data_IF_504409283310
#
_entry.id   IF_504409283310
#
_cell.length_a   1.000
_cell.length_b   1.000
_cell.length_c   1.000
_cell.angle_alpha   90.00
_cell.angle_beta   90.00
_cell.angle_gamma   90.00
#
_symmetry.space_group_name_H-M   'P 1'
#
loop_
_entity.id
_entity.type
_entity.pdbx_description
1 polymer ?
#
# COMPACT_ATOMS: atom_id res chain seq x y z
N UNK A 1 -21.01 -5.48 -12.47
CA UNK A 1 -21.32 -4.56 -11.07
C UNK A 1 -20.75 -5.59 -9.70
N UNK A 2 -20.22 -6.18 -9.05
CA UNK A 2 -20.13 -7.11 -7.88
C UNK A 2 -20.25 -5.81 -6.61
N UNK A 3 -21.16 -5.72 -6.26
CA UNK A 3 -21.55 -5.10 -4.70
C UNK A 3 -20.75 -6.21 -4.16
N UNK A 4 -19.68 -5.46 -4.09
CA UNK A 4 -18.72 -6.96 -3.13
C UNK A 4 -18.73 -5.73 -1.75
N UNK A 5 -18.59 -6.62 -0.90
CA UNK A 5 -18.61 -5.97 0.61
C UNK A 5 -16.81 -5.84 0.49
N UNK A 6 -16.50 -4.33 1.36
CA UNK A 6 -15.58 -4.42 1.10
C UNK A 6 -14.81 -4.90 1.85
N UNK A 7 -13.52 -5.42 1.66
CA UNK A 7 -12.24 -6.22 2.22
C UNK A 7 -11.67 -5.21 3.44
N UNK A 8 -11.86 -4.07 3.69
CA UNK A 8 -10.78 -3.09 4.42
C UNK A 8 -11.88 -1.91 4.61
N UNK A 9 -12.75 -1.49 5.65
CA UNK A 9 -13.09 -0.53 6.15
C UNK A 9 -12.70 0.02 7.54
N UNK A 10 -12.72 1.35 7.37
CA UNK A 10 -12.83 2.24 9.03
C UNK A 10 -13.99 2.88 8.69
N UNK A 11 -14.91 3.21 9.63
CA UNK A 11 -15.59 4.01 10.44
C UNK A 11 -15.77 4.55 11.03
N UNK A 12 -16.16 5.98 11.34
CA UNK A 12 -15.88 7.22 12.31
C UNK A 12 -15.27 7.51 12.79
N UNK A 13 -13.56 7.33 12.39
CA UNK A 13 -12.13 7.15 12.78
C UNK A 13 -11.94 8.38 13.51
N UNK A 14 -11.59 8.40 14.99
CA UNK A 14 -10.90 9.92 15.48
C UNK A 14 -9.48 9.83 15.84
N UNK A 15 -8.75 10.68 15.38
CA UNK A 15 -7.40 10.81 15.95
C UNK A 15 -7.08 12.50 15.81
N UNK A 16 -6.55 12.30 17.76
CA UNK A 16 -5.68 13.63 17.90
C UNK A 16 -4.57 13.74 18.64
N UNK A 17 -3.78 15.20 18.00
CA UNK A 17 -2.67 14.73 18.69
C UNK A 17 -2.11 15.98 19.65
N UNK A 18 -2.09 16.21 20.48
CA UNK A 18 -2.83 17.32 20.88
C UNK A 18 -3.61 17.90 20.70
N UNK A 19 -3.95 18.97 20.30
CA UNK A 19 -4.82 20.21 19.66
C UNK A 19 -5.28 20.14 18.59
N UNK A 20 -4.64 19.44 17.60
CA UNK A 20 -4.98 19.14 16.67
C UNK A 20 -5.53 17.55 16.33
N UNK A 21 -6.64 17.52 15.64
CA UNK A 21 -7.51 16.67 15.21
C UNK A 21 -7.19 16.49 13.28
N UNK A 22 -6.15 15.27 13.36
CA UNK A 22 -5.96 14.61 12.42
C UNK A 22 -6.95 13.97 11.95
N UNK A 23 -7.82 12.78 12.62
CA UNK A 23 -8.83 12.33 11.75
C UNK A 23 -9.89 12.87 12.57
N UNK A 24 -11.29 12.80 11.86
CA UNK A 24 -12.54 13.48 12.26
C UNK A 24 -13.64 12.90 11.80
N UNK A 25 -13.75 11.48 12.47
CA UNK A 25 -15.01 11.11 12.25
C UNK A 25 -14.54 10.32 10.57
N UNK A 26 -13.54 10.18 10.53
CA UNK A 26 -13.46 9.65 9.44
C UNK A 26 -13.90 8.17 8.61
N UNK A 27 -14.43 8.28 7.74
CA UNK A 27 -14.54 6.86 6.61
C UNK A 27 -13.54 6.41 5.95
N UNK A 28 -13.33 5.33 5.79
CA UNK A 28 -13.42 4.39 4.66
C UNK A 28 -12.94 3.12 3.64
N UNK A 29 -13.45 2.89 2.82
CA UNK A 29 -13.90 1.49 2.45
C UNK A 29 -13.16 1.01 0.71
N UNK A 30 -12.40 0.33 1.04
CA UNK A 30 -11.50 -0.27 -0.49
C UNK A 30 -12.58 -1.82 -0.54
N UNK A 31 -12.71 -2.05 -1.48
CA UNK A 31 -13.45 -3.03 -2.08
C UNK A 31 -12.40 -4.43 -2.67
N UNK A 32 -12.90 -5.50 -2.71
CA UNK A 32 -11.96 -6.82 -3.29
C UNK A 32 -11.91 -6.37 -4.79
N UNK A 33 -10.43 -6.30 -5.42
CA UNK A 33 -9.80 -6.03 -6.48
C UNK A 33 -10.03 -4.88 -7.56
N UNK A 34 -9.79 -3.90 -6.50
CA UNK A 34 -9.90 -2.19 -6.52
C UNK A 34 -8.25 -1.73 -6.43
N UNK A 35 -7.76 -0.61 -7.56
CA UNK A 35 -7.60 -0.03 -6.51
C UNK A 35 -7.82 1.52 -6.54
N UNK A 36 -7.66 1.88 -5.01
CA UNK A 36 -8.18 2.83 -4.53
C UNK A 36 -7.62 4.31 -4.64
N UNK A 37 -7.65 4.77 -5.04
CA UNK A 37 -6.88 6.46 -5.18
C UNK A 37 -6.67 7.54 -3.89
N UNK A 38 -5.72 7.78 -2.91
CA UNK A 38 -6.28 8.48 -2.02
C UNK A 38 -5.61 10.14 -2.20
N UNK A 39 -6.34 10.50 -2.24
CA UNK A 39 -5.98 12.09 -2.50
C UNK A 39 -6.56 13.19 -1.37
N UNK A 40 -6.28 14.42 -1.53
CA UNK A 40 -6.15 14.99 -0.47
C UNK A 40 -5.24 16.32 -0.29
N UNK A 41 -5.15 17.50 0.27
CA UNK A 41 -4.23 18.27 0.19
C UNK A 41 -3.12 18.08 1.95
N UNK A 42 -1.59 18.96 1.86
CA UNK A 42 -1.18 18.28 2.87
C UNK A 42 -1.67 18.66 3.98
N UNK A 43 -1.41 17.84 5.41
CA UNK A 43 -2.09 17.99 6.30
C UNK A 43 -3.55 17.45 6.58
N UNK A 44 -4.49 17.48 4.90
CA UNK A 44 -5.63 16.64 4.91
C UNK A 44 -5.98 15.78 6.21
N UNK A 45 -4.97 14.55 6.28
CA UNK A 45 -5.01 13.63 7.39
C UNK A 45 -4.68 12.10 7.09
N UNK A 46 -4.49 12.18 5.50
CA UNK A 46 -4.02 11.16 4.48
C UNK A 46 -3.45 10.27 5.34
N UNK A 47 -1.68 10.79 5.77
CA UNK A 47 -0.78 9.88 6.63
C UNK A 47 -1.35 9.05 7.93
N UNK A 48 -2.11 9.84 8.37
CA UNK A 48 -2.88 9.29 9.62
C UNK A 48 -3.50 8.73 9.39
N UNK A 49 -4.74 8.72 8.32
CA UNK A 49 -5.64 7.45 7.89
C UNK A 49 -4.71 6.42 7.75
N UNK A 50 -3.98 6.41 6.93
CA UNK A 50 -2.96 4.86 6.39
C UNK A 50 -2.40 4.38 8.06
N UNK A 51 -1.66 5.23 8.87
CA UNK A 51 -0.95 4.62 10.16
C UNK A 51 -2.04 4.06 10.81
N UNK A 52 -3.41 4.56 10.83
CA UNK A 52 -4.67 4.10 11.78
C UNK A 52 -4.94 2.76 10.99
N UNK A 53 -5.46 2.69 9.50
CA UNK A 53 -5.40 1.39 8.99
C UNK A 53 -3.98 0.01 9.08
N UNK A 54 -2.96 0.98 9.46
CA UNK A 54 -2.06 0.31 9.35
C UNK A 54 -1.18 -0.52 10.50
N UNK A 55 -2.08 0.01 11.71
CA UNK A 55 -1.80 -0.19 13.31
C UNK A 55 -0.44 0.51 13.64
N UNK A 56 -0.11 1.24 12.72
CA UNK A 56 1.13 1.99 13.02
C UNK A 56 0.57 3.46 14.39
N UNK A 57 -0.81 3.40 14.31
CA UNK A 57 -1.32 5.12 15.08
C UNK A 57 -2.88 4.51 15.46
N UNK A 58 -2.94 3.90 16.84
CA UNK A 58 -4.02 3.61 17.12
C UNK A 58 -5.23 4.82 17.38
N UNK A 59 -6.25 4.41 16.82
CA UNK A 59 -7.17 5.12 16.74
C UNK A 59 -8.00 5.57 17.74
N UNK A 60 -8.59 7.03 18.38
CA UNK A 60 -9.20 7.40 19.73
C UNK A 60 -10.72 6.93 20.03
N UNK A 61 -11.31 6.60 19.09
CA UNK A 61 -12.69 6.21 18.36
C UNK A 61 -12.51 5.81 16.91
N UNK A 62 -13.90 5.12 17.01
CA UNK A 62 -14.09 4.55 15.53
C UNK A 62 -13.29 2.79 15.40
N UNK A 63 -13.85 2.59 14.27
CA UNK A 63 -14.13 1.14 14.31
C UNK A 63 -12.90 0.51 12.61
N UNK A 64 -12.38 -0.16 12.97
CA UNK A 64 -11.23 -0.96 11.70
C UNK A 64 -11.87 -2.58 11.14
N UNK A 65 -12.36 -2.47 10.23
CA UNK A 65 -12.87 -4.21 9.61
C UNK A 65 -12.04 -4.65 8.53
N UNK A 66 -11.88 -5.82 9.09
CA UNK A 66 -11.07 -7.05 7.77
C UNK A 66 -12.00 -7.93 7.14
N UNK A 67 -11.71 -8.09 5.83
CA UNK A 67 -13.30 -8.89 5.46
C UNK A 67 -14.61 -9.22 6.36
N UNK A 68 -14.97 -7.90 6.56
CA UNK A 68 -16.63 -7.47 7.95
C UNK A 68 -15.98 -7.66 9.28
N UNK A 69 -14.94 -8.56 9.70
CA UNK A 69 -14.45 -8.85 11.29
C UNK A 69 -13.98 -7.21 11.69
N UNK A 70 -14.25 -6.96 13.06
CA UNK A 70 -13.76 -5.53 13.80
C UNK A 70 -12.22 -6.56 13.82
N UNK A 71 -11.33 -5.72 13.88
CA UNK A 71 -9.88 -5.85 14.19
C UNK A 71 -9.59 -4.75 15.00
N UNK A 72 -8.30 -4.96 15.89
CA UNK A 72 -7.30 -4.00 16.92
C UNK A 72 -6.06 -4.63 16.74
N UNK A 73 -5.29 -3.66 15.81
CA UNK A 73 -3.97 -3.51 15.71
C UNK A 73 -2.90 -2.88 16.57
N UNK A 74 -2.07 -3.54 17.24
CA UNK A 74 -1.82 -2.65 18.20
C UNK A 74 -0.18 -2.38 17.89
N UNK A 75 0.43 -3.35 16.83
CA UNK A 75 1.57 -2.76 15.93
C UNK A 75 1.24 -2.65 14.32
N UNK A 76 2.04 -2.32 13.56
CA UNK A 76 2.06 -2.38 12.11
C UNK A 76 2.44 -4.17 11.49
N UNK A 77 3.33 -4.41 12.85
CA UNK A 77 3.21 -6.14 12.35
C UNK A 77 2.28 -6.95 12.77
N UNK A 78 1.07 -6.52 13.67
CA UNK A 78 -0.19 -7.43 13.21
C UNK A 78 -1.28 -7.26 12.28
N UNK A 79 -0.92 -5.40 11.54
CA UNK A 79 -1.64 -5.21 10.74
C UNK A 79 -0.85 -6.27 9.05
N UNK A 80 0.72 -6.81 9.29
CA UNK A 80 1.31 -7.16 8.47
C UNK A 80 0.90 -8.49 8.38
N UNK A 81 0.85 -9.58 9.73
CA UNK A 81 0.13 -10.53 10.17
C UNK A 81 -1.28 -11.23 9.94
N UNK A 82 -1.99 -9.86 9.56
CA UNK A 82 -3.59 -9.95 8.72
C UNK A 82 -3.35 -9.72 7.38
N UNK A 83 -2.23 -9.65 7.00
CA UNK A 83 -2.07 -9.31 5.04
C UNK A 83 -2.20 -7.63 5.00
N UNK A 84 -1.94 -7.49 6.00
CA UNK A 84 -2.03 -5.58 5.18
C UNK A 84 -0.67 -5.38 5.34
N UNK A 85 0.05 -5.31 3.99
CA UNK A 85 1.11 -4.86 3.15
C UNK A 85 1.60 -3.20 2.99
N UNK A 86 2.78 -2.64 3.48
CA UNK A 86 2.45 -1.47 3.04
C UNK A 86 3.98 -0.99 2.50
N UNK A 87 3.90 -0.40 1.25
CA UNK A 87 4.87 0.04 0.68
C UNK A 87 5.31 1.71 0.69
N UNK A 88 6.20 1.82 1.58
CA UNK A 88 6.30 3.41 1.95
C UNK A 88 6.91 3.80 1.36
N UNK A 89 6.76 5.49 1.23
CA UNK A 89 7.49 6.35 0.60
C UNK A 89 9.36 6.12 -0.03
N UNK A 90 9.67 5.64 1.52
CA UNK A 90 10.88 5.60 1.55
C UNK A 90 11.55 3.76 1.75
N UNK A 91 10.77 3.38 0.90
CA UNK A 91 10.77 1.45 0.97
C UNK A 91 10.95 0.98 1.83
N UNK A 92 11.43 0.99 3.12
CA UNK A 92 11.62 0.69 3.80
C UNK A 92 13.21 -0.93 3.51
N UNK A 93 13.68 -0.53 2.67
CA UNK A 93 14.50 -1.59 2.32
C UNK A 93 16.06 -1.47 2.71
N UNK A 94 16.43 -2.45 3.37
CA UNK A 94 17.86 -2.28 3.42
C UNK A 94 19.21 -2.13 2.37
N UNK A 95 19.58 -1.29 1.92
CA UNK A 95 20.56 -1.29 1.36
C UNK A 95 21.52 -1.82 0.68
N UNK A 96 22.41 -2.20 2.22
CA UNK A 96 23.40 -2.78 2.05
C UNK A 96 23.09 -4.39 2.06
N UNK A 97 22.07 -5.08 2.16
CA UNK A 97 21.26 -6.20 2.26
C UNK A 97 21.21 -7.00 0.70
N UNK A 98 21.22 -8.22 0.14
CA UNK A 98 20.70 -8.28 -1.34
C UNK A 98 19.25 -8.32 -1.08
N UNK A 99 18.75 -8.70 -2.58
CA UNK A 99 17.48 -8.58 -3.03
C UNK A 99 16.57 -9.60 -2.41
N UNK A 100 17.28 -10.79 -2.02
CA UNK A 100 16.61 -11.83 -1.71
C UNK A 100 16.37 -11.92 0.20
N UNK A 101 17.44 -11.55 0.58
CA UNK A 101 17.52 -10.73 2.41
C UNK A 101 16.09 -9.77 2.16
N UNK A 102 16.31 -8.86 1.43
CA UNK A 102 15.35 -7.93 1.96
C UNK A 102 13.91 -8.51 1.41
N UNK A 103 13.27 -9.18 0.66
CA UNK A 103 12.20 -9.87 0.22
C UNK A 103 12.10 -10.61 1.59
N UNK A 104 12.86 -11.06 2.24
CA UNK A 104 12.61 -12.14 3.48
C UNK A 104 12.98 -11.76 4.64
N UNK A 105 13.23 -10.62 4.72
CA UNK A 105 13.54 -9.72 6.00
C UNK A 105 12.03 -10.30 6.95
N UNK A 106 12.16 -10.09 7.79
CA UNK A 106 11.58 -10.91 9.00
C UNK A 106 11.19 -12.00 8.77
N UNK A 107 11.34 -12.58 7.65
CA UNK A 107 10.31 -14.23 7.26
C UNK A 107 11.34 -15.30 6.93
N UNK A 108 12.49 -15.13 7.27
CA UNK A 108 13.58 -15.99 6.75
C UNK A 108 13.24 -17.51 7.05
N UNK A 109 13.89 -18.26 6.19
CA UNK A 109 13.76 -19.59 6.05
C UNK A 109 14.54 -20.43 6.58
N UNK A 110 14.42 -21.13 7.61
CA UNK A 110 15.20 -21.75 8.47
C UNK A 110 15.45 -23.37 7.52
N UNK A 111 16.93 -23.68 7.48
CA UNK A 111 16.89 -25.19 7.28
C UNK A 111 15.92 -26.31 7.89
N UNK A 112 15.20 -27.33 7.39
CA UNK A 112 14.65 -28.47 8.26
C UNK A 112 15.31 -29.45 8.87
N UNK A 113 15.15 -29.46 9.86
CA UNK A 113 15.68 -30.51 10.64
C UNK A 113 16.14 -29.92 12.17
N UNK A 114 17.29 -30.32 13.00
CA UNK A 114 17.91 -30.12 13.93
C UNK A 114 18.98 -29.15 13.43
N UNK A 115 19.78 -29.24 12.53
CA UNK A 115 20.52 -28.17 12.02
C UNK A 115 19.54 -26.66 11.93
N UNK A 116 18.90 -26.94 11.33
CA UNK A 116 17.77 -25.14 11.06
C UNK A 116 17.02 -25.19 12.32
N UNK A 117 16.87 -25.78 13.45
CA UNK A 117 16.15 -25.18 14.64
C UNK A 117 17.59 -24.91 15.86
N UNK A 118 18.80 -25.56 15.53
CA UNK A 118 19.61 -25.37 16.89
C UNK A 118 20.31 -24.31 16.77
N UNK A 119 20.88 -24.82 15.21
CA UNK A 119 22.20 -23.73 14.73
C UNK A 119 21.58 -21.63 13.81
N UNK A 120 19.90 -21.80 13.48
CA UNK A 120 19.26 -20.87 13.30
C UNK A 120 19.89 -21.00 11.71
N UNK A 121 20.19 -22.02 10.71
CA UNK A 121 20.71 -21.78 9.29
C UNK A 121 19.93 -21.48 8.47
N UNK A 122 20.06 -20.61 7.49
CA UNK A 122 19.28 -20.29 6.70
C UNK A 122 18.99 -21.05 5.51
N UNK A 123 17.85 -21.85 4.83
CA UNK A 123 17.97 -22.01 3.64
C UNK A 123 17.79 -21.46 2.65
N UNK A 124 19.23 -20.58 2.29
CA UNK A 124 19.31 -19.27 0.79
C UNK A 124 19.02 -20.38 -0.17
N UNK A 125 18.71 -21.41 -0.40
CA UNK A 125 18.66 -22.20 -1.85
C UNK A 125 16.93 -21.69 -1.76
N UNK A 126 16.08 -22.15 -0.98
CA UNK A 126 14.76 -21.94 -1.57
C UNK A 126 14.28 -20.64 -1.45
N UNK A 127 14.99 -19.32 -0.30
CA UNK A 127 15.06 -18.37 -0.08
C UNK A 127 15.26 -17.96 -1.67
N UNK A 128 16.07 -18.11 -2.67
CA UNK A 128 16.66 -17.39 -3.63
C UNK A 128 15.81 -17.92 -4.91
N UNK A 129 14.89 -19.57 -4.93
CA UNK A 129 14.51 -19.84 -5.67
C UNK A 129 12.65 -19.09 -5.85
N UNK A 130 12.43 -19.07 -4.59
CA UNK A 130 11.22 -18.06 -4.64
C UNK A 130 11.30 -16.85 -5.06
N UNK A 131 12.32 -16.33 -4.48
CA UNK A 131 12.65 -14.53 -4.80
C UNK A 131 12.53 -14.19 -6.32
N UNK A 132 13.20 -15.54 -6.69
CA UNK A 132 13.32 -15.59 -8.16
C UNK A 132 11.85 -15.56 -9.26
N UNK A 133 10.69 -16.60 -8.66
CA UNK A 133 9.61 -16.98 -8.87
C UNK A 133 8.44 -15.55 -8.98
N UNK A 134 9.28 -14.86 -7.51
CA UNK A 134 8.59 -13.80 -7.52
C UNK A 134 8.61 -12.33 -8.81
N UNK A 135 9.55 -12.70 -8.70
CA UNK A 135 10.34 -11.49 -9.26
C UNK A 135 10.21 -11.66 -10.59
N UNK A 136 9.96 -13.06 -11.38
CA UNK A 136 9.81 -13.05 -12.18
C UNK A 136 8.12 -13.15 -12.74
N UNK A 137 7.15 -13.39 -11.65
CA UNK A 137 5.75 -13.46 -11.88
C UNK A 137 5.38 -11.79 -12.00
N UNK A 138 5.69 -10.63 -11.51
CA UNK A 138 5.88 -9.39 -11.22
C UNK A 138 6.76 -8.82 -12.49
N UNK A 139 7.34 -9.40 -13.63
CA UNK A 139 7.99 -8.92 -14.79
C UNK A 139 9.28 -8.25 -14.64
N UNK A 140 9.57 -8.13 -13.43
CA UNK A 140 10.78 -7.95 -13.07
C UNK A 140 12.16 -9.06 -13.24
N UNK A 141 12.26 -8.59 -14.73
CA UNK A 141 13.27 -9.98 -15.15
C UNK A 141 14.38 -9.16 -15.90
N UNK A 142 14.75 -7.50 -15.84
CA UNK A 142 15.96 -7.10 -16.15
C UNK A 142 16.96 -7.37 -14.81
N UNK A 143 16.11 -7.85 -13.57
CA UNK A 143 17.00 -8.09 -12.47
C UNK A 143 17.43 -9.45 -12.36
N UNK A 144 19.02 -9.42 -12.69
CA UNK A 144 19.82 -10.92 -13.14
C UNK A 144 20.32 -11.12 -11.91
N UNK A 145 20.86 -10.10 -10.88
CA UNK A 145 21.41 -10.70 -10.08
C UNK A 145 20.63 -10.90 -8.82
N UNK A 146 19.86 -11.81 -8.16
CA UNK A 146 19.36 -11.50 -6.83
C UNK A 146 20.01 -11.47 -5.76
N UNK A 147 21.48 -11.27 -5.57
CA UNK A 147 22.16 -11.66 -4.91
C UNK A 147 22.78 -10.70 -4.59
N UNK A 148 22.50 -9.08 -5.65
CA UNK A 148 23.58 -8.21 -5.32
C UNK A 148 22.38 -6.83 -4.00
N UNK A 149 23.32 -6.26 -3.75
CA UNK A 149 22.70 -5.33 -3.07
C UNK A 149 22.03 -4.58 -3.36
N UNK A 150 20.84 -4.27 -2.59
CA UNK A 150 19.68 -2.77 -3.27
C UNK A 150 20.13 -1.55 -3.56
N UNK A 151 21.13 -1.20 -2.61
CA UNK A 151 21.60 0.04 -3.50
C UNK A 151 21.67 0.11 -4.53
N UNK A 152 22.08 -0.81 -5.23
CA UNK A 152 23.03 -0.99 -6.72
C UNK A 152 21.78 -1.03 -7.92
N UNK A 153 20.21 -1.20 -7.14
CA UNK A 153 19.36 -0.79 -8.31
C UNK A 153 18.63 0.36 -7.99
N UNK A 154 18.38 0.40 -9.63
CA UNK A 154 17.99 2.14 -10.28
C UNK A 154 16.62 2.26 -8.92
N UNK A 155 16.01 3.49 -9.37
CA UNK A 155 15.11 4.19 -8.16
C UNK A 155 13.74 2.70 -8.20
N UNK A 156 13.30 2.92 -9.83
CA UNK A 156 12.08 1.83 -9.88
C UNK A 156 12.67 0.74 -10.19
N UNK A 157 13.92 -0.07 -9.85
CA UNK A 157 14.01 -1.28 -9.48
C UNK A 157 13.56 -1.85 -7.83
N UNK A 158 14.14 -0.64 -7.42
CA UNK A 158 14.00 -0.72 -5.88
C UNK A 158 12.67 -0.83 -5.73
N UNK A 159 12.07 0.08 -5.95
CA UNK A 159 10.24 0.49 -5.84
C UNK A 159 9.60 -1.67 -6.01
N UNK A 160 10.53 -1.47 -7.08
CA UNK A 160 9.71 -2.92 -8.18
C UNK A 160 9.81 -3.73 -6.64
N UNK A 161 11.40 -4.28 -5.84
CA UNK A 161 11.84 -5.08 -5.14
C UNK A 161 10.57 -4.83 -3.75
N UNK A 162 10.49 -3.17 -3.42
CA UNK A 162 9.58 -3.16 -2.05
C UNK A 162 7.86 -3.96 -3.01
N UNK A 163 7.21 -3.54 -3.98
CA UNK A 163 6.17 -4.22 -4.34
C UNK A 163 6.06 -5.84 -4.29
N UNK A 164 7.41 -6.52 -4.86
CA UNK A 164 7.19 -7.48 -4.60
C UNK A 164 7.39 -7.96 -3.27
N UNK A 165 7.76 -7.53 -2.44
CA UNK A 165 8.12 -8.19 -0.82
C UNK A 165 7.02 -7.86 -0.31
N UNK A 166 5.93 -6.78 -0.70
CA UNK A 166 4.77 -6.29 -0.51
C UNK A 166 3.44 -7.61 -0.85
N UNK A 167 3.66 -8.09 -1.95
CA UNK A 167 2.96 -8.97 -2.77
C UNK A 167 3.31 -11.07 -2.67
N UNK A 168 4.27 -11.01 -1.63
CA UNK A 168 4.83 -12.35 -2.19
C UNK A 168 4.38 -13.20 -1.32
N UNK A 169 3.96 -12.67 -0.10
CA UNK A 169 3.71 -13.64 0.87
C UNK A 169 2.10 -13.45 1.90
N UNK A 170 1.43 -13.87 1.07
CA UNK A 170 0.05 -13.64 1.06
C UNK A 170 -0.68 -12.73 1.71
N UNK A 171 -0.75 -11.63 1.48
CA UNK A 171 -1.09 -10.29 1.43
C UNK A 171 -2.32 -10.27 1.04
N UNK A 172 -3.18 -9.18 1.73
CA UNK A 172 -4.90 -9.24 0.90
C UNK A 172 -4.67 -8.13 0.67
N UNK A 173 -4.27 -7.10 1.13
CA UNK A 173 -4.60 -5.75 0.99
C UNK A 173 -2.96 -4.99 0.63
N UNK A 174 -2.54 -4.30 0.07
CA UNK A 174 -1.54 -3.31 -0.53
C UNK A 174 -1.77 -1.97 -0.08
N UNK A 175 -0.88 -1.56 -0.04
CA UNK A 175 -1.38 0.16 0.73
C UNK A 175 0.21 0.41 -0.17
N UNK A 176 0.19 1.71 -0.78
CA UNK A 176 1.73 2.18 -1.51
C UNK A 176 1.48 3.70 -1.01
N UNK A 177 2.36 3.85 -0.58
CA UNK A 177 2.60 5.22 -0.32
C UNK A 177 3.84 5.93 -0.83
N UNK A 178 3.20 7.10 -1.58
CA UNK A 178 3.90 7.89 -3.28
C UNK A 178 4.65 6.88 -3.88
N UNK A 179 4.43 6.10 -4.41
CA UNK A 179 5.29 4.65 -4.92
C UNK A 179 5.83 5.47 -5.69
N UNK A 180 5.53 6.62 -6.98
CA UNK A 180 6.00 7.20 -7.85
C UNK A 180 6.87 8.35 -7.69
N UNK A 181 7.08 8.95 -6.14
CA UNK A 181 7.92 9.81 -5.83
C UNK A 181 9.14 9.75 -6.19
N UNK A 182 9.85 10.92 -6.77
CA UNK A 182 11.61 11.12 -6.78
C UNK A 182 12.08 9.83 -8.42
N UNK A 183 10.76 9.54 -8.94
CA UNK A 183 10.98 8.38 -9.90
C UNK A 183 10.89 9.38 -10.94
N UNK A 184 11.55 9.20 -12.51
CA UNK A 184 11.54 9.93 -13.65
C UNK A 184 10.60 9.37 -14.24
N UNK A 185 10.14 9.53 -15.15
CA UNK A 185 8.68 9.70 -16.30
C UNK A 185 8.52 7.98 -16.63
N UNK A 186 9.48 7.42 -16.96
CA UNK A 186 9.27 5.98 -17.65
C UNK A 186 9.72 4.91 -16.73
N UNK A 187 10.62 5.33 -15.12
CA UNK A 187 9.96 4.29 -14.03
C UNK A 187 9.26 5.02 -13.50
N UNK A 188 8.32 6.05 -13.17
CA UNK A 188 6.99 5.86 -12.70
C UNK A 188 5.99 5.18 -13.31
N UNK A 189 5.87 5.10 -15.07
CA UNK A 189 5.19 4.28 -15.59
C UNK A 189 5.15 2.45 -15.80
N UNK A 190 6.37 2.33 -15.08
CA UNK A 190 7.00 0.66 -14.71
C UNK A 190 6.47 0.39 -13.98
N UNK A 191 5.96 1.86 -12.53
CA UNK A 191 5.90 1.31 -11.22
C UNK A 191 3.98 1.20 -11.62
N UNK A 192 3.07 2.46 -12.22
CA UNK A 192 1.87 1.99 -12.41
C UNK A 192 1.65 0.43 -13.00
N UNK A 193 2.53 0.27 -13.96
CA UNK A 193 2.02 -1.07 -14.77
C UNK A 193 1.85 -1.91 -13.61
N UNK A 194 3.01 -1.82 -13.28
CA UNK A 194 3.13 -3.06 -11.78
C UNK A 194 1.69 -3.20 -10.89
N UNK A 195 1.71 -2.06 -10.37
CA UNK A 195 -0.24 -1.59 -9.74
C UNK A 195 -0.51 -2.69 -10.41
N UNK A 196 -0.83 -2.10 -11.77
CA UNK A 196 -1.81 -2.81 -12.56
C UNK A 196 -1.84 -4.21 -12.50
N UNK A 197 -0.70 -4.67 -12.78
CA UNK A 197 -0.35 -6.43 -12.48
C UNK A 197 -0.64 -7.18 -11.45
N UNK A 198 -0.36 -6.24 -10.34
CA UNK A 198 -1.09 -6.96 -8.82
C UNK A 198 -2.74 -6.54 -8.66
N UNK A 199 -2.85 -5.87 -9.05
CA UNK A 199 -4.69 -5.83 -8.85
C UNK A 199 -5.35 -7.09 -10.13
N UNK A 200 -4.49 -7.42 -11.05
CA UNK A 200 -5.18 -8.54 -11.84
C UNK A 200 -4.64 -9.66 -11.58
N UNK A 201 -4.15 -9.49 -10.77
CA UNK A 201 -4.11 -10.92 -9.27
C UNK A 201 -4.69 -10.97 -8.48
N UNK A 202 -5.91 -10.16 -8.25
CA UNK A 202 -6.77 -10.13 -7.25
C UNK A 202 -6.72 -8.98 -5.93
N UNK A 203 -4.95 -8.65 -5.98
CA UNK A 203 -5.01 -7.82 -4.46
C UNK A 203 -5.64 -6.41 -4.63
N UNK A 204 -6.20 -6.09 -4.09
CA UNK A 204 -6.31 -4.57 -3.78
C UNK A 204 -5.43 -3.83 -3.81
N UNK A 205 -5.66 -2.77 -4.04
CA UNK A 205 -4.53 -1.62 -3.66
C UNK A 205 -5.56 -0.16 -3.23
N UNK A 206 -4.18 0.63 -2.07
CA UNK A 206 -4.80 1.63 -1.78
C UNK A 206 -3.53 2.19 -2.11
N UNK A 207 -3.54 3.57 -3.03
CA UNK A 207 -2.39 4.54 -4.09
C UNK A 207 -2.66 6.17 -2.62
N UNK A 208 -1.88 6.52 -2.55
CA UNK A 208 -1.63 7.59 -1.96
C UNK A 208 -0.60 8.40 -2.95
N UNK A 209 -1.48 9.07 -3.53
CA UNK A 209 -0.44 9.65 -4.25
C UNK A 209 -1.10 11.44 -4.65
N UNK A 210 0.12 12.42 -4.55
CA UNK A 210 -0.38 13.59 -4.71
C UNK A 210 -0.11 14.17 -6.66
N UNK A 211 0.15 12.75 -7.10
CA UNK A 211 -0.04 12.97 -8.86
C UNK A 211 -0.63 12.28 -9.57
N UNK A 212 -1.97 13.55 -9.79
CA UNK A 212 -3.30 13.01 -10.10
C UNK A 212 -2.89 12.91 -11.40
N UNK A 213 -2.04 12.96 -12.26
CA UNK A 213 -2.48 12.15 -13.51
C UNK A 213 -2.11 10.42 -13.27
N UNK A 214 -1.04 10.13 -12.20
CA UNK A 214 -1.27 8.40 -11.80
C UNK A 214 -2.20 8.19 -11.44
N UNK A 215 -2.65 8.88 -10.45
CA UNK A 215 -3.57 8.46 -9.61
C UNK A 215 -5.29 8.01 -10.61
N UNK A 216 -5.47 9.70 -11.93
CA UNK A 216 -6.61 8.78 -12.82
C UNK A 216 -6.13 7.89 -14.12
N UNK A 217 -4.73 7.48 -13.83
CA UNK A 217 -4.92 6.75 -15.14
C UNK A 217 -4.74 4.74 -14.35
N UNK A 218 -4.66 4.95 -13.05
CA UNK A 218 -5.14 3.38 -12.26
C UNK A 218 -5.82 3.37 -11.38
N UNK A 219 -6.17 4.29 -10.79
CA UNK A 219 -7.64 4.06 -9.72
C UNK A 219 -8.99 3.64 -10.49
N UNK A 220 -9.64 2.83 -9.79
CA UNK A 220 -10.84 2.41 -10.15
C UNK A 220 -11.97 4.02 -9.51
N UNK A 221 -11.31 3.91 -8.39
CA UNK A 221 -11.93 4.92 -7.16
C UNK A 221 -11.50 5.77 -6.95
N UNK A 222 -11.60 7.17 -6.42
CA UNK A 222 -10.55 7.67 -5.41
C UNK A 222 -11.61 8.41 -4.78
N UNK A 223 -10.81 8.32 -3.21
CA UNK A 223 -11.21 8.90 -2.00
C UNK A 223 -10.85 10.55 -1.90
N UNK A 224 -11.40 11.18 -1.86
CA UNK A 224 -10.96 12.66 -1.54
C UNK A 224 -11.23 13.10 -0.07
N UNK A 225 -9.54 12.92 0.53
CA UNK A 225 -9.63 13.25 1.72
C UNK A 225 -9.55 14.87 1.89
N UNK A 226 -10.08 15.41 3.16
CA UNK A 226 -9.88 17.08 3.45
C UNK A 226 -10.39 17.14 5.20
N UNK A 227 -9.28 17.85 5.28
CA UNK A 227 -9.69 18.21 7.29
C UNK A 227 -10.42 16.95 8.35
N UNK A 228 -9.41 15.78 7.74
CA UNK A 228 -9.50 14.70 8.79
C UNK A 228 -10.75 13.90 8.17
N UNK A 229 -11.60 14.37 7.26
CA UNK A 229 -12.68 13.37 7.17
C UNK A 229 -12.58 13.14 5.56
N UNK A 230 -13.22 11.95 5.32
CA UNK A 230 -13.62 11.51 3.88
C UNK A 230 -14.66 12.56 3.24
N UNK A 231 -14.57 13.34 1.96
CA UNK A 231 -15.63 14.01 1.74
C UNK A 231 -16.36 13.48 0.35
N UNK A 232 -15.88 13.17 -0.25
CA UNK A 232 -16.26 12.15 -1.55
C UNK A 232 -15.39 10.98 -1.93
N UNK A 233 -16.49 9.92 -2.45
CA UNK A 233 -15.35 8.88 -3.36
C UNK A 233 -16.06 9.23 -5.11
N UNK A 234 -15.28 9.49 -5.66
CA UNK A 234 -15.57 9.73 -7.23
C UNK A 234 -15.19 8.79 -8.37
N UNK A 235 -15.90 8.63 -9.56
CA UNK A 235 -15.16 7.48 -10.21
C UNK A 235 -14.34 8.33 -11.29
N UNK A 236 -13.00 8.25 -11.48
CA UNK A 236 -12.38 8.62 -12.73
C UNK A 236 -12.83 8.59 -13.87
N UNK A 237 -13.83 8.16 -14.51
CA UNK A 237 -13.79 8.26 -15.52
C UNK A 237 -15.63 8.91 -16.00
N UNK A 238 -15.85 9.52 -14.40
CA UNK A 238 -16.92 10.38 -14.64
C UNK A 238 -16.67 11.53 -14.21
N UNK A 239 -15.66 11.91 -13.24
CA UNK A 239 -14.86 13.03 -13.02
C UNK A 239 -13.84 13.30 -13.49
N UNK A 240 -13.54 14.95 -13.86
CA UNK A 240 -12.25 15.55 -14.14
C UNK A 240 -11.26 15.42 -13.29
N UNK A 241 -9.97 15.65 -13.32
CA UNK A 241 -8.76 16.05 -12.49
C UNK A 241 -9.38 17.43 -11.54
N UNK A 242 -9.63 18.52 -12.81
CA UNK A 242 -10.26 19.76 -12.30
C UNK A 242 -11.28 19.39 -11.15
N UNK A 243 -12.29 18.73 -11.31
CA UNK A 243 -13.36 18.64 -10.58
C UNK A 243 -12.87 17.82 -9.21
N UNK A 244 -11.68 16.72 -9.20
CA UNK A 244 -11.43 16.61 -8.34
C UNK A 244 -10.65 17.79 -7.43
N UNK A 245 -9.96 18.18 -7.94
CA UNK A 245 -8.91 19.35 -7.31
C UNK A 245 -10.48 20.42 -6.67
N UNK A 246 -11.44 21.21 -7.44
CA UNK A 246 -12.19 21.55 -7.05
C UNK A 246 -13.13 21.19 -5.89
N UNK A 247 -13.49 19.78 -5.47
CA UNK A 247 -13.81 19.01 -4.52
C UNK A 247 -13.09 18.98 -3.23
N UNK A 248 -11.42 18.65 -3.58
CA UNK A 248 -10.42 18.72 -2.47
C UNK A 248 -10.33 20.22 -2.13
N UNK A 249 -10.40 21.02 -2.42
CA UNK A 249 -10.47 22.15 -2.08
C UNK A 249 -11.52 23.37 -1.21
N UNK A 250 -12.86 22.44 -1.86
CA UNK A 250 -14.07 22.91 -1.64
C UNK A 250 -14.35 23.73 -2.48
N UNK A 251 -13.87 24.06 -3.73
CA UNK A 251 -14.39 25.09 -4.61
C UNK A 251 -15.87 24.39 -5.60
N UNK A 252 -15.96 23.03 -5.20
CA UNK A 252 -16.98 22.21 -5.74
C UNK A 252 -17.77 21.43 -4.44
N UNK A 253 -19.33 21.62 -4.31
CA UNK A 253 -20.01 20.72 -3.75
C UNK A 253 -19.71 19.34 -4.18
N UNK A 254 -19.30 18.24 -3.08
CA UNK A 254 -18.96 16.70 -3.29
C UNK A 254 -20.56 16.02 -3.99
N UNK A 255 -20.01 15.30 -4.67
CA UNK A 255 -21.77 14.46 -4.89
C UNK A 255 -22.20 13.72 -3.80
N UNK A 256 -23.18 13.19 -3.70
CA UNK A 256 -24.00 12.72 -2.41
C UNK A 256 -23.35 11.20 -1.94
N UNK A 257 -22.74 10.92 -1.60
CA UNK A 257 -22.24 10.04 -0.71
C UNK A 257 -23.44 8.48 -0.96
N UNK A 258 -22.94 7.77 -1.94
CA UNK A 258 -23.56 6.67 -2.05
C UNK A 258 -23.30 5.16 -1.21
#
# INVERSE_FOLDING_TARGET
MTDGQPILTGRGLVKRFGRVTALDHADFDLLPNEILGVIGDNGAGKSTLIKTLTGAVAPDHGEIRLDGKPIHFRSPLDARAAGIETVYQHLALAPALSIVDNLFLGRERRLPGLIGTLFRTLDRSSMQKEARRHLNALGLLTIQNIRQPVETLSGGQRQGVAVVRATAFGSRVVIMDEPTAALGVKESRKVLELMLDVKRRGLPIVLISHNMPHVFEVADRIHIHRLGRRIAIIDPKQFSMSDAVAIMTGAMKPPPMQ
#
